data_IF_601762529996
#
_entry.id   IF_601762529996
#
_cell.length_a   1.000
_cell.length_b   1.000
_cell.length_c   1.000
_cell.angle_alpha   90.00
_cell.angle_beta   90.00
_cell.angle_gamma   90.00
#
_symmetry.space_group_name_H-M   'P 1'
#
loop_
_entity.id
_entity.type
_entity.pdbx_description
1 polymer ?
#
# COMPACT_ATOMS: atom_id res chain seq x y z
N UNK A 1 -24.12 5.17 -5.94
CA UNK A 1 -22.55 5.82 -5.60
C UNK A 1 -21.56 5.50 -6.59
N UNK A 2 -21.03 5.99 -7.05
CA UNK A 2 -19.90 5.78 -8.41
C UNK A 2 -18.70 4.99 -7.42
N UNK A 3 -18.00 3.70 -7.65
CA UNK A 3 -17.29 3.21 -6.78
C UNK A 3 -15.86 3.48 -7.57
N UNK A 4 -14.77 4.35 -6.92
CA UNK A 4 -13.49 4.76 -7.92
C UNK A 4 -12.85 3.38 -7.59
N UNK A 5 -11.99 2.99 -8.92
CA UNK A 5 -11.09 1.94 -8.35
C UNK A 5 -9.66 3.01 -8.14
N UNK A 6 -8.97 2.19 -7.00
CA UNK A 6 -7.26 2.48 -6.37
C UNK A 6 -6.42 2.77 -7.19
N UNK A 7 -6.50 1.77 -8.35
CA UNK A 7 -5.64 1.96 -9.43
C UNK A 7 -6.09 2.91 -10.62
N UNK A 8 -6.42 3.56 -10.33
CA UNK A 8 -6.39 4.93 -10.95
C UNK A 8 -6.09 5.86 -10.54
N UNK A 9 -6.03 6.07 -9.24
CA UNK A 9 -5.33 6.80 -8.40
C UNK A 9 -3.59 7.07 -8.98
N UNK A 10 -3.23 8.39 -9.39
CA UNK A 10 -1.85 8.01 -9.76
C UNK A 10 -1.66 9.47 -10.80
N UNK A 11 -0.77 10.39 -10.07
CA UNK A 11 -0.91 11.86 -10.24
C UNK A 11 -0.07 12.54 -10.00
N UNK A 12 -0.75 13.86 -10.54
CA UNK A 12 0.00 14.96 -9.69
C UNK A 12 -1.05 15.12 -8.55
N UNK A 13 -0.65 14.53 -7.30
CA UNK A 13 -1.59 14.73 -6.43
C UNK A 13 -0.67 14.83 -4.75
N UNK A 14 -1.80 14.94 -3.48
CA UNK A 14 -1.20 15.11 -2.30
C UNK A 14 -1.87 13.79 -1.51
N UNK A 15 -1.22 13.16 -0.81
CA UNK A 15 -1.57 12.18 0.14
C UNK A 15 -1.31 12.91 1.56
N UNK A 16 -2.54 12.85 2.45
CA UNK A 16 -2.25 13.66 3.77
C UNK A 16 -3.43 12.77 4.80
N UNK A 17 -3.25 12.69 6.45
CA UNK A 17 -3.95 12.59 7.58
C UNK A 17 -3.74 11.28 7.49
N UNK A 18 -2.98 10.78 7.20
CA UNK A 18 -2.89 9.08 7.44
C UNK A 18 -2.63 8.46 8.96
N UNK A 19 -4.18 7.75 8.97
CA UNK A 19 -4.53 7.96 10.46
C UNK A 19 -4.14 6.05 10.72
N UNK A 20 -4.10 5.45 11.68
CA UNK A 20 -4.27 4.16 11.79
C UNK A 20 -5.65 3.95 13.04
N UNK A 21 -6.75 3.18 13.19
CA UNK A 21 -7.34 2.90 13.95
C UNK A 21 -7.94 1.43 13.82
N UNK A 22 -8.49 0.42 14.87
CA UNK A 22 -8.77 -0.40 14.55
C UNK A 22 -8.82 -1.57 13.33
N UNK A 23 -7.62 -1.96 13.00
CA UNK A 23 -7.55 -2.71 11.61
C UNK A 23 -7.40 -1.89 10.92
N UNK A 24 -7.74 -0.56 10.29
CA UNK A 24 -8.05 0.54 9.14
C UNK A 24 -6.92 1.08 8.98
N UNK A 25 -6.52 1.70 8.24
CA UNK A 25 -5.74 3.10 7.76
C UNK A 25 -6.52 3.93 6.72
N UNK A 26 -6.75 4.68 7.42
CA UNK A 26 -7.19 5.79 6.16
C UNK A 26 -6.13 7.07 6.22
N UNK A 27 -6.32 7.44 4.55
CA UNK A 27 -5.37 8.36 4.16
C UNK A 27 -6.35 9.92 3.46
N UNK A 28 -5.85 10.38 3.05
CA UNK A 28 -6.68 11.76 2.01
C UNK A 28 -5.93 11.92 0.99
N UNK A 29 -6.52 11.64 0.02
CA UNK A 29 -5.66 11.61 -1.52
C UNK A 29 -6.32 12.79 -1.97
N UNK A 30 -5.67 13.73 -2.61
CA UNK A 30 -6.01 15.16 -3.19
C UNK A 30 -5.57 15.13 -4.56
N UNK A 31 -6.46 14.84 -5.96
CA UNK A 31 -5.81 14.50 -6.92
C UNK A 31 -6.00 15.81 -7.69
N UNK A 32 -5.16 16.86 -8.50
CA UNK A 32 -4.73 18.23 -9.00
C UNK A 32 -5.42 17.79 -10.35
N UNK A 33 -5.39 16.45 -10.99
CA UNK A 33 -5.43 17.04 -12.71
C UNK A 33 -7.49 16.28 -12.75
N UNK A 34 -7.78 15.67 -11.16
CA UNK A 34 -9.30 15.96 -11.54
C UNK A 34 -9.98 17.01 -11.08
N UNK A 35 -9.38 17.95 -10.32
CA UNK A 35 -9.61 19.12 -8.79
C UNK A 35 -10.49 18.01 -7.85
N UNK A 36 -9.93 16.39 -7.30
CA UNK A 36 -11.11 15.71 -6.36
C UNK A 36 -10.64 15.58 -4.87
N UNK A 37 -11.21 14.88 -4.21
CA UNK A 37 -10.63 14.75 -2.86
C UNK A 37 -11.48 13.18 -2.62
N UNK A 38 -10.33 12.20 -2.48
CA UNK A 38 -10.71 10.99 -1.89
C UNK A 38 -10.36 10.38 -0.49
N UNK A 39 -11.16 9.71 -0.21
CA UNK A 39 -11.12 9.24 1.20
C UNK A 39 -10.13 7.64 0.86
N UNK A 40 -9.35 6.85 1.10
CA UNK A 40 -8.76 5.62 1.14
C UNK A 40 -8.47 4.92 2.24
N UNK A 41 -9.45 3.86 2.66
CA UNK A 41 -9.97 3.40 4.05
C UNK A 41 -8.93 1.88 3.49
N UNK A 42 -7.99 1.39 4.27
CA UNK A 42 -7.57 -0.02 3.70
C UNK A 42 -7.91 -0.61 5.04
N UNK A 43 -8.44 -2.03 5.40
CA UNK A 43 -8.00 -3.04 5.95
C UNK A 43 -6.69 -3.78 6.17
N UNK A 44 -5.57 -3.37 7.43
CA UNK A 44 -4.68 -4.22 7.38
C UNK A 44 -4.35 -4.43 9.02
N UNK A 45 -3.27 -5.19 9.45
CA UNK A 45 -2.86 -5.47 10.88
C UNK A 45 -1.32 -5.11 10.58
N UNK A 46 -1.03 -4.41 9.53
CA UNK A 46 0.30 -3.79 9.95
C UNK A 46 0.73 -2.97 8.67
N UNK A 47 1.34 -2.02 9.14
CA UNK A 47 1.52 -0.89 8.05
C UNK A 47 3.05 -0.05 8.26
N UNK A 48 3.70 0.57 7.17
CA UNK A 48 4.67 1.44 7.19
C UNK A 48 3.74 2.40 6.81
N UNK A 49 4.67 3.98 7.34
CA UNK A 49 4.19 5.24 7.12
C UNK A 49 4.96 6.10 7.58
N UNK A 50 5.57 6.71 6.92
CA UNK A 50 5.97 8.15 7.35
C UNK A 50 5.78 9.02 7.67
N UNK A 51 4.18 8.96 7.74
CA UNK A 51 3.50 10.26 8.53
C UNK A 51 3.40 11.77 7.90
N UNK A 52 4.40 12.01 7.11
CA UNK A 52 4.59 13.11 6.25
C UNK A 52 3.68 13.30 5.04
N UNK A 53 2.59 14.15 4.88
CA UNK A 53 1.84 14.45 3.77
C UNK A 53 3.16 15.19 2.84
N UNK A 54 3.22 14.49 1.55
CA UNK A 54 4.05 14.43 0.15
C UNK A 54 3.18 15.44 -0.84
N UNK A 55 3.34 16.63 -1.28
CA UNK A 55 3.30 17.60 -2.52
C UNK A 55 4.08 17.10 -3.75
N UNK A 56 3.32 16.76 -4.47
CA UNK A 56 3.68 16.35 -5.97
C UNK A 56 3.90 15.17 -6.46
N UNK A 57 4.33 14.57 -7.38
CA UNK A 57 3.48 13.51 -8.24
C UNK A 57 3.51 11.88 -6.97
N UNK A 58 2.41 11.52 -6.92
CA UNK A 58 1.99 10.39 -5.99
C UNK A 58 1.86 9.10 -6.77
N UNK A 59 2.03 8.27 -6.94
CA UNK A 59 1.48 6.93 -7.55
C UNK A 59 1.72 5.85 -6.52
N UNK A 60 0.21 5.15 -6.89
CA UNK A 60 -0.46 4.48 -5.85
C UNK A 60 0.15 2.80 -6.62
N UNK A 61 0.20 1.74 -5.91
CA UNK A 61 0.64 0.53 -6.49
C UNK A 61 0.07 -0.54 -5.97
N UNK A 62 -0.54 -1.26 -6.37
CA UNK A 62 -1.04 -3.04 -5.64
C UNK A 62 0.04 -4.01 -6.50
N UNK A 63 0.87 -4.41 -5.65
CA UNK A 63 2.23 -5.47 -5.77
C UNK A 63 1.29 -6.71 -5.78
N UNK A 64 1.58 -8.03 -6.89
CA UNK A 64 1.61 -9.13 -6.65
C UNK A 64 2.83 -9.72 -5.94
N UNK A 65 2.62 -9.79 -4.60
CA UNK A 65 3.34 -10.37 -3.59
C UNK A 65 4.61 -11.36 -4.22
N UNK A 66 3.97 -12.94 -4.82
CA UNK A 66 4.45 -13.72 -5.64
C UNK A 66 5.71 -13.37 -6.65
N UNK A 67 5.35 -12.19 -6.97
CA UNK A 67 6.68 -11.87 -8.16
C UNK A 67 7.99 -11.30 -7.08
N UNK A 68 7.54 -10.91 -6.34
CA UNK A 68 8.50 -10.03 -5.38
C UNK A 68 9.20 -10.18 -4.24
N UNK A 69 8.64 -11.94 -3.27
CA UNK A 69 9.12 -12.15 -1.95
C UNK A 69 8.84 -13.65 -2.44
N UNK A 70 10.18 -14.22 -1.72
CA UNK A 70 9.99 -15.64 -1.47
C UNK A 70 9.33 -15.95 -1.06
N UNK A 71 9.09 -17.37 -1.22
CA UNK A 71 7.74 -18.09 -0.52
C UNK A 71 8.12 -19.51 0.07
N UNK A 72 8.61 -19.91 1.22
CA UNK A 72 9.01 -21.47 1.69
C UNK A 72 7.93 -22.23 1.51
N UNK A 73 8.14 -22.53 0.53
CA UNK A 73 6.93 -23.67 0.01
C UNK A 73 6.26 -25.09 0.80
N UNK A 74 7.20 -25.38 1.47
CA UNK A 74 6.24 -26.40 2.60
C UNK A 74 5.53 -25.73 3.73
N UNK A 75 5.59 -24.29 3.96
CA UNK A 75 4.74 -23.78 4.83
C UNK A 75 4.01 -22.59 4.31
N UNK A 76 4.03 -22.27 3.26
CA UNK A 76 3.24 -21.00 2.23
C UNK A 76 3.65 -19.99 2.56
N UNK A 77 4.89 -19.71 3.74
CA UNK A 77 5.12 -18.17 4.18
C UNK A 77 6.18 -17.52 3.31
N UNK A 78 5.79 -16.27 3.53
CA UNK A 78 7.12 -15.46 2.70
C UNK A 78 8.23 -15.30 3.55
N UNK A 79 9.35 -15.07 3.02
CA UNK A 79 10.86 -15.27 3.55
C UNK A 79 11.99 -14.20 3.49
N UNK A 80 12.69 -13.62 3.98
CA UNK A 80 13.84 -13.52 3.46
C UNK A 80 14.39 -14.15 1.99
N UNK A 81 15.08 -13.18 1.11
CA UNK A 81 15.81 -14.03 0.32
C UNK A 81 17.42 -14.29 1.24
N UNK A 82 17.48 -15.27 0.72
CA UNK A 82 19.17 -15.51 0.97
C UNK A 82 20.11 -14.90 0.69
N UNK A 83 20.78 -13.99 -0.38
CA UNK A 83 21.19 -13.14 -1.09
C UNK A 83 20.64 -11.68 0.08
N UNK A 84 21.24 -11.06 0.57
CA UNK A 84 22.02 -9.77 1.67
C UNK A 84 21.00 -8.35 0.88
N UNK A 85 21.45 -8.45 -0.56
CA UNK A 85 21.38 -7.57 -1.38
C UNK A 85 20.42 -7.11 -1.83
N UNK A 86 19.51 -8.49 -1.97
CA UNK A 86 17.73 -8.94 -1.73
C UNK A 86 16.93 -8.05 -0.45
N UNK A 87 17.28 -9.11 0.19
CA UNK A 87 17.00 -8.36 1.90
C UNK A 87 16.80 -6.79 1.69
N UNK A 88 17.96 -5.94 1.85
CA UNK A 88 18.04 -4.77 1.49
C UNK A 88 17.13 -4.15 0.34
N UNK A 89 16.72 -4.67 -0.50
CA UNK A 89 15.68 -4.00 -1.49
C UNK A 89 14.42 -4.96 -0.86
N UNK A 90 14.09 -5.61 -0.24
CA UNK A 90 12.82 -5.68 -0.04
C UNK A 90 12.74 -4.39 1.43
N UNK A 91 13.50 -4.32 2.40
CA UNK A 91 13.67 -3.67 3.46
C UNK A 91 13.31 -1.96 3.01
N UNK A 92 14.06 -1.83 2.37
CA UNK A 92 13.84 -0.41 1.36
C UNK A 92 12.39 -0.13 0.83
N UNK A 93 11.60 -1.51 -0.17
CA UNK A 93 10.51 -1.26 -0.74
C UNK A 93 9.45 -1.46 0.56
N UNK A 94 9.68 -1.69 1.53
CA UNK A 94 8.18 -1.74 2.72
C UNK A 94 8.15 -3.32 2.27
N UNK A 95 8.69 -3.88 1.79
CA UNK A 95 8.31 -5.69 1.19
C UNK A 95 8.40 -6.59 2.94
N UNK A 96 9.51 -5.83 3.34
CA UNK A 96 10.13 -6.74 4.49
C UNK A 96 8.08 -7.31 5.67
N UNK A 97 7.24 -5.83 5.06
CA UNK A 97 6.13 -6.52 6.51
C UNK A 97 5.40 -7.58 6.11
N UNK A 98 5.55 -8.57 5.34
CA UNK A 98 4.96 -9.42 4.53
C UNK A 98 5.50 -10.86 5.43
N UNK A 99 6.48 -10.59 5.73
CA UNK A 99 8.03 -11.70 5.65
C UNK A 99 7.20 -12.46 7.07
N UNK A 100 6.96 -14.00 7.22
CA UNK A 100 5.95 -14.86 8.60
C UNK A 100 4.76 -14.73 7.93
N UNK A 101 4.01 -13.79 7.15
CA UNK A 101 2.78 -13.98 6.73
C UNK A 101 2.59 -15.28 6.00
N UNK A 102 1.25 -15.46 5.68
CA UNK A 102 1.41 -17.37 4.58
C UNK A 102 0.36 -15.98 3.12
N UNK A 103 1.23 -16.62 1.93
CA UNK A 103 1.11 -15.75 1.17
C UNK A 103 -0.71 -16.22 0.39
N UNK A 104 -1.30 -17.01 0.98
CA UNK A 104 -2.58 -17.50 0.72
C UNK A 104 -3.56 -16.53 1.40
N UNK A 105 -3.15 -15.92 2.18
CA UNK A 105 -3.88 -14.83 2.96
C UNK A 105 -3.29 -13.05 2.52
N UNK A 106 -2.29 -13.15 2.35
CA UNK A 106 -1.82 -12.09 1.64
C UNK A 106 -0.98 -12.12 0.73
N UNK A 107 -2.19 -12.12 -0.85
CA UNK A 107 -1.12 -12.11 -1.78
C UNK A 107 -0.72 -10.85 -2.64
N UNK A 108 -1.47 -9.82 -1.95
CA UNK A 108 -1.07 -8.58 -1.96
C UNK A 108 -0.24 -7.53 -1.17
N UNK A 109 0.42 -6.89 -2.36
CA UNK A 109 0.52 -5.46 -1.08
C UNK A 109 0.50 -4.10 -1.70
N UNK A 110 0.22 -3.15 -0.88
CA UNK A 110 -0.33 -2.01 -1.32
C UNK A 110 0.52 -1.00 -1.10
N UNK A 111 0.93 0.00 -2.15
CA UNK A 111 2.00 0.90 -1.64
C UNK A 111 1.31 2.53 -2.13
N UNK A 112 1.50 3.27 -1.78
CA UNK A 112 1.94 4.73 -1.95
C UNK A 112 2.63 5.55 -1.53
N UNK A 113 2.91 6.49 -2.93
CA UNK A 113 5.14 6.90 -2.67
C UNK A 113 4.68 7.97 -3.47
N UNK A 114 5.00 8.77 -3.22
CA UNK A 114 6.12 9.85 -3.92
C UNK A 114 7.37 9.67 -4.10
N UNK A 115 8.21 10.95 -3.88
CA UNK A 115 9.75 10.58 -3.40
C UNK A 115 9.96 9.49 -2.33
N UNK A 116 9.41 9.24 -1.69
CA UNK A 116 9.86 8.13 -0.08
C UNK A 116 8.43 7.20 -0.39
N UNK A 117 8.30 6.11 0.68
CA UNK A 117 6.93 5.56 0.58
C UNK A 117 6.38 6.49 1.71
N UNK A 118 5.09 6.69 1.34
CA UNK A 118 3.87 7.13 2.53
C UNK A 118 3.50 6.70 3.33
N UNK A 119 2.59 5.41 2.48
CA UNK A 119 2.12 4.49 3.05
C UNK A 119 2.21 3.25 2.55
N UNK A 120 2.74 1.85 3.76
CA UNK A 120 2.98 0.29 2.53
C UNK A 120 2.42 -0.21 3.70
N UNK A 121 1.31 -1.25 3.18
CA UNK A 121 0.69 -2.65 3.28
C UNK A 121 0.23 -3.22 3.12
N UNK A 122 0.39 -5.17 3.81
CA UNK A 122 -0.18 -5.87 3.39
C UNK A 122 -1.80 -5.96 2.96
N UNK A 123 -2.43 -6.48 1.80
CA UNK A 123 -3.74 -6.14 2.25
C UNK A 123 -4.09 -7.80 1.27
N UNK A 124 -5.50 -8.75 1.72
CA UNK A 124 -5.36 -9.64 1.23
C UNK A 124 -6.42 -9.89 0.63
N UNK A 125 -6.91 -8.57 -0.06
CA UNK A 125 -7.70 -8.55 -1.39
C UNK A 125 -7.67 -7.50 -1.74
N UNK A 126 -8.15 -6.70 -3.26
CA UNK A 126 -7.95 -5.55 -3.55
C UNK A 126 -9.50 -4.87 -3.23
N UNK A 127 -10.16 -5.80 -2.43
CA UNK A 127 -11.49 -4.93 -2.28
C UNK A 127 -11.17 -4.46 -0.44
N UNK A 128 -10.12 -4.84 0.02
CA UNK A 128 -10.00 -4.25 1.20
C UNK A 128 -9.50 -2.66 1.17
N UNK A 129 -9.60 -2.68 0.08
CA UNK A 129 -8.98 -1.36 -0.49
C UNK A 129 -10.64 -0.42 -1.16
N UNK A 130 -11.29 0.53 -0.09
CA UNK A 130 -12.19 1.31 -0.28
C UNK A 130 -11.20 2.40 -0.63
N UNK A 131 -12.19 3.26 -1.89
CA UNK A 131 -12.14 4.79 -2.43
C UNK A 131 -13.10 5.61 -2.44
N UNK A 132 -13.42 6.36 -1.41
CA UNK A 132 -14.62 7.30 -1.69
C UNK A 132 -14.38 8.46 -1.91
N UNK A 133 -15.04 9.24 -2.71
CA UNK A 133 -15.16 10.52 -3.48
C UNK A 133 -15.67 11.59 -1.85
N UNK A 134 -14.62 12.42 -1.54
CA UNK A 134 -15.11 13.02 -0.27
C UNK A 134 -15.26 14.46 -0.53
N UNK A 135 -14.83 15.01 -1.83
CA UNK A 135 -15.16 16.18 -2.52
C UNK A 135 -15.09 16.36 -3.89
N UNK A 136 -15.48 17.42 -4.71
CA UNK A 136 -15.75 17.45 -6.07
C UNK A 136 -15.43 18.86 -6.55
#
# INVERSE_FOLDING_TARGET
>A
MQTWNIKNLSGDSTVENIKYSNGVVTCIYDDYDLEKRFSIDIVTDVLYSQGVSEKGSVHVRILDLSKYVPINQPSGIYVFPKDFGQQMKLVRNGLHLVLGKKQKEYPYFLQIRGYKILLACPIKSIEDVKVTLIKE
#
